data_IF_207157614909
#
_entry.id   IF_207157614909
#
_cell.length_a   1.000
_cell.length_b   1.000
_cell.length_c   1.000
_cell.angle_alpha   90.00
_cell.angle_beta   90.00
_cell.angle_gamma   90.00
#
_symmetry.space_group_name_H-M   'P 1'
#
loop_
_entity.id
_entity.type
_entity.pdbx_description
1 polymer ?
#
# COMPACT_ATOMS: atom_id res chain seq x y z
N UNK A 1 -47.90 16.97 19.63
CA UNK A 1 -46.73 17.27 20.14
C UNK A 1 -46.48 15.66 20.25
N UNK A 2 -45.59 14.35 19.19
CA UNK A 2 -44.13 14.50 19.20
C UNK A 2 -43.68 13.62 17.90
N UNK A 3 -43.20 13.93 16.78
CA UNK A 3 -42.74 13.69 16.06
C UNK A 3 -41.04 13.98 15.85
N UNK A 4 -40.38 13.34 16.95
CA UNK A 4 -38.46 13.86 17.06
C UNK A 4 -37.94 12.64 17.42
N UNK A 5 -37.91 11.57 16.42
CA UNK A 5 -36.50 10.39 16.61
C UNK A 5 -36.13 9.78 15.11
N UNK A 6 -36.65 9.91 14.41
CA UNK A 6 -36.41 9.02 13.09
C UNK A 6 -35.00 9.62 12.41
N UNK A 7 -35.02 11.35 11.96
CA UNK A 7 -34.05 11.98 11.15
C UNK A 7 -32.60 11.38 11.83
N UNK A 8 -32.28 11.34 12.97
CA UNK A 8 -30.75 11.32 13.94
C UNK A 8 -30.09 10.23 13.63
N UNK A 9 -30.91 8.89 12.85
CA UNK A 9 -30.23 7.11 13.32
C UNK A 9 -29.27 7.70 11.15
N UNK A 10 -30.16 8.12 11.04
CA UNK A 10 -30.09 7.87 9.40
C UNK A 10 -28.98 9.08 8.92
N UNK A 11 -28.57 10.11 9.38
CA UNK A 11 -27.42 11.18 9.52
C UNK A 11 -26.37 10.59 9.78
N UNK A 12 -26.77 9.73 11.67
CA UNK A 12 -25.16 9.20 11.75
C UNK A 12 -24.76 8.26 11.15
N UNK A 13 -25.39 7.45 10.50
CA UNK A 13 -25.12 5.76 9.76
C UNK A 13 -24.43 6.91 8.48
N UNK A 14 -24.62 7.75 7.72
CA UNK A 14 -24.61 8.42 6.37
C UNK A 14 -22.63 9.29 7.11
N UNK A 15 -22.97 9.57 7.74
CA UNK A 15 -21.42 10.17 7.94
C UNK A 15 -20.21 9.15 8.86
N UNK A 16 -20.79 7.95 9.25
CA UNK A 16 -19.95 7.45 9.61
C UNK A 16 -19.57 6.34 8.11
N UNK A 17 -20.28 6.34 7.07
CA UNK A 17 -19.89 5.83 6.03
C UNK A 17 -19.03 6.68 5.15
N UNK A 18 -19.31 8.05 5.37
CA UNK A 18 -17.85 8.95 4.37
C UNK A 18 -16.71 9.35 5.06
N UNK A 19 -16.94 8.75 6.71
CA UNK A 19 -15.65 8.58 7.20
C UNK A 19 -14.75 6.83 6.52
N UNK A 20 -15.40 6.35 7.03
CA UNK A 20 -14.73 5.04 6.21
C UNK A 20 -14.14 5.30 4.76
N UNK A 21 -15.07 5.77 4.14
CA UNK A 21 -14.71 6.10 2.64
C UNK A 21 -13.16 6.84 2.94
N UNK A 22 -13.32 8.11 3.61
CA UNK A 22 -12.17 9.05 3.52
C UNK A 22 -10.89 8.01 3.95
N UNK A 23 -10.82 7.09 5.57
CA UNK A 23 -9.84 6.29 5.22
C UNK A 23 -9.41 5.49 4.71
N UNK A 24 -10.22 4.67 3.66
CA UNK A 24 -10.17 4.04 3.16
C UNK A 24 -9.06 4.15 1.88
N UNK A 25 -9.27 5.56 1.36
CA UNK A 25 -8.77 6.56 0.06
C UNK A 25 -7.59 7.21 1.19
N UNK A 26 -7.27 7.30 2.32
CA UNK A 26 -6.14 7.39 3.14
C UNK A 26 -5.25 6.18 2.93
N UNK A 27 -5.69 5.16 3.55
CA UNK A 27 -5.24 4.37 3.49
C UNK A 27 -4.45 3.80 1.85
N UNK A 28 -5.51 3.36 1.03
CA UNK A 28 -4.58 3.44 -0.11
C UNK A 28 -3.56 4.02 -0.81
N UNK A 29 -3.79 5.65 -0.73
CA UNK A 29 -2.36 5.96 -0.82
C UNK A 29 -1.16 6.12 -0.32
N UNK A 30 -1.52 6.07 1.16
CA UNK A 30 -0.34 5.43 1.94
C UNK A 30 0.23 3.96 1.49
N UNK A 31 -0.35 3.16 1.11
CA UNK A 31 0.15 1.93 0.47
C UNK A 31 1.21 2.35 -0.47
N UNK A 32 0.72 3.35 -1.84
CA UNK A 32 1.04 3.53 -2.89
C UNK A 32 2.42 4.37 -2.44
N UNK A 33 1.99 5.35 -1.41
CA UNK A 33 3.65 5.92 -0.84
C UNK A 33 4.53 4.98 -0.26
N UNK A 34 4.48 3.78 0.35
CA UNK A 34 4.99 3.25 1.16
C UNK A 34 5.91 2.10 0.21
N UNK A 35 5.11 1.91 -0.91
CA UNK A 35 5.61 1.15 -1.71
C UNK A 35 6.48 1.47 -3.27
N UNK A 36 6.69 3.14 -3.26
CA UNK A 36 7.18 3.77 -4.11
C UNK A 36 8.54 3.53 -4.43
N UNK A 37 9.13 4.04 -4.84
CA UNK A 37 10.89 3.66 -4.76
C UNK A 37 11.66 4.81 -4.35
N UNK A 38 10.84 6.08 -4.24
CA UNK A 38 11.47 7.40 -3.20
C UNK A 38 9.95 7.34 -2.60
N UNK A 39 9.45 7.00 -1.27
CA UNK A 39 8.62 7.29 -0.51
C UNK A 39 8.60 8.71 -0.08
N UNK A 40 8.86 9.60 0.00
CA UNK A 40 9.04 11.18 0.40
C UNK A 40 8.36 11.56 -0.73
N UNK A 41 9.25 11.22 -1.54
CA UNK A 41 8.51 11.73 -3.12
C UNK A 41 7.30 11.94 -3.73
N UNK A 42 6.93 9.88 -3.50
CA UNK A 42 5.76 10.04 -3.40
C UNK A 42 4.43 10.23 -2.35
N UNK A 43 5.50 10.68 -1.69
CA UNK A 43 4.13 11.49 -0.06
C UNK A 43 3.99 12.93 -0.88
N UNK A 44 5.03 13.43 -1.00
CA UNK A 44 4.96 15.18 -1.59
C UNK A 44 4.11 15.03 -2.90
N UNK A 45 4.68 14.53 -3.63
CA UNK A 45 3.36 14.23 -5.22
C UNK A 45 2.16 13.96 -4.65
N UNK A 46 1.68 13.08 -3.63
CA UNK A 46 0.43 12.70 -3.21
C UNK A 46 -0.55 14.20 -2.71
N UNK A 47 0.48 14.50 -1.60
CA UNK A 47 -0.39 16.01 -1.23
C UNK A 47 -0.55 17.35 -1.84
N UNK A 48 0.21 17.28 -3.41
CA UNK A 48 0.01 18.04 -4.28
C UNK A 48 -0.72 18.23 -5.48
N UNK A 49 -1.68 16.70 -5.26
CA UNK A 49 -2.77 16.10 -6.17
C UNK A 49 -4.06 17.22 -5.98
N UNK A 50 -5.08 18.00 -7.19
CA UNK A 50 -5.87 18.60 -6.69
C UNK A 50 -6.77 18.07 -6.49
N UNK A 51 -7.39 16.70 -6.61
CA UNK A 51 -8.59 16.27 -6.33
C UNK A 51 -8.32 16.08 -4.87
N UNK A 52 -7.32 15.69 -4.32
CA UNK A 52 -6.88 15.61 -3.08
C UNK A 52 -8.18 16.70 -1.80
N UNK A 53 -9.12 15.85 -1.18
CA UNK A 53 -9.50 16.30 0.34
C UNK A 53 -8.87 17.32 0.81
N UNK A 54 -9.14 18.80 1.61
CA UNK A 54 -8.32 19.26 2.54
C UNK A 54 -7.94 18.21 3.65
N UNK A 55 -8.80 17.65 4.68
CA UNK A 55 -8.67 16.72 5.30
C UNK A 55 -7.48 15.46 5.06
N UNK A 56 -7.53 14.89 3.70
CA UNK A 56 -6.74 13.96 3.84
C UNK A 56 -5.19 14.49 3.16
N UNK A 57 -5.51 15.78 2.12
CA UNK A 57 -4.01 16.44 2.57
C UNK A 57 -3.68 16.74 3.82
N UNK A 58 -4.07 17.25 4.64
CA UNK A 58 -3.33 17.83 6.08
C UNK A 58 -2.85 16.33 6.92
N UNK A 59 -4.01 15.60 6.51
CA UNK A 59 -3.25 13.87 6.89
C UNK A 59 -2.06 13.69 6.61
N UNK A 60 -1.57 13.75 5.61
CA UNK A 60 -0.44 12.88 4.92
C UNK A 60 0.44 13.93 4.90
N UNK A 61 0.56 15.39 5.17
CA UNK A 61 1.36 16.52 5.69
C UNK A 61 1.52 16.34 7.01
N UNK A 62 1.33 15.32 7.97
CA UNK A 62 1.23 15.29 9.08
C UNK A 62 2.18 13.77 9.22
N UNK A 63 2.18 13.13 7.96
CA UNK A 63 3.34 11.79 8.18
C UNK A 63 4.70 12.26 8.87
N UNK A 64 5.04 11.38 9.34
CA UNK A 64 6.72 11.30 9.87
C UNK A 64 7.75 10.87 8.43
N UNK A 65 8.24 12.00 8.59
CA UNK A 65 9.22 11.44 7.43
C UNK A 65 10.25 10.45 7.49
N UNK A 66 10.66 10.48 8.58
CA UNK A 66 11.52 8.83 9.08
C UNK A 66 10.66 8.28 9.42
N UNK A 67 9.96 7.46 10.22
CA UNK A 67 8.59 6.50 10.42
C UNK A 67 8.13 5.83 8.90
N UNK A 68 7.85 7.27 8.02
CA UNK A 68 7.62 6.55 6.71
C UNK A 68 8.60 5.71 5.85
N UNK A 69 10.01 6.17 5.87
CA UNK A 69 11.18 5.28 4.94
C UNK A 69 11.77 4.28 6.16
N UNK A 70 11.33 4.22 7.28
CA UNK A 70 11.54 3.12 8.27
C UNK A 70 10.50 1.85 7.92
N UNK A 71 9.01 2.90 7.85
CA UNK A 71 7.94 1.67 7.25
C UNK A 71 7.97 0.81 6.02
N UNK A 72 8.52 1.46 4.61
CA UNK A 72 8.58 1.72 3.80
C UNK A 72 10.06 0.10 3.30
N UNK A 73 11.03 0.36 4.08
CA UNK A 73 12.25 -0.65 4.43
C UNK A 73 11.48 -1.81 4.78
N UNK A 74 10.49 -1.48 6.61
CA UNK A 74 9.89 -3.05 6.99
C UNK A 74 8.93 -3.65 5.98
N UNK A 75 8.05 -3.03 5.03
CA UNK A 75 7.11 -3.32 4.30
C UNK A 75 7.90 -4.10 2.99
N UNK A 76 9.14 -3.59 2.30
CA UNK A 76 9.95 -4.33 1.44
C UNK A 76 10.52 -5.49 2.08
N UNK A 77 11.26 -5.35 3.27
CA UNK A 77 11.91 -6.45 3.59
C UNK A 77 10.80 -7.65 4.01
N UNK A 78 10.13 -7.48 4.34
CA UNK A 78 8.99 -8.40 4.61
C UNK A 78 8.18 -9.42 3.72
N UNK A 79 7.97 -8.44 2.63
CA UNK A 79 7.57 -8.83 1.54
C UNK A 79 8.69 -9.68 0.62
N UNK A 80 9.93 -9.29 0.96
CA UNK A 80 11.17 -10.12 0.19
C UNK A 80 11.08 -11.33 0.82
N UNK A 81 10.94 -11.45 2.02
CA UNK A 81 11.02 -12.49 2.96
C UNK A 81 10.15 -13.44 2.81
N UNK A 82 9.32 -12.79 2.79
CA UNK A 82 7.87 -14.21 2.79
C UNK A 82 8.10 -14.57 0.92
N UNK A 83 8.72 -14.24 0.34
CA UNK A 83 8.19 -14.57 -1.08
C UNK A 83 9.75 -15.62 -1.33
N UNK A 84 10.67 -15.16 -0.67
CA UNK A 84 11.56 -16.12 -0.65
C UNK A 84 11.30 -17.54 0.04
N UNK A 85 10.76 -17.80 1.68
CA UNK A 85 9.49 -18.60 2.06
C UNK A 85 8.87 -19.32 0.86
N UNK A 86 8.25 -18.37 0.20
CA UNK A 86 7.10 -18.73 -0.25
C UNK A 86 7.49 -19.73 -1.71
N UNK A 87 8.63 -19.25 -2.24
CA UNK A 87 9.00 -19.56 -3.93
C UNK A 87 10.84 -20.37 -3.79
N UNK A 88 10.43 -21.41 -4.19
CA UNK A 88 12.03 -22.49 -4.01
C UNK A 88 12.37 -21.46 -5.91
N UNK A 89 11.34 -21.65 -6.75
CA UNK A 89 12.19 -20.78 -7.73
C UNK A 89 13.03 -19.32 -7.92
N UNK A 90 11.82 -18.52 -6.99
CA UNK A 90 12.59 -17.22 -6.83
C UNK A 90 13.89 -17.92 -5.92
N UNK A 91 14.04 -18.15 -5.00
CA UNK A 91 14.77 -18.64 -4.36
C UNK A 91 16.23 -18.61 -5.19
N UNK A 92 16.28 -20.05 -5.81
CA UNK A 92 17.34 -20.34 -7.04
C UNK A 92 17.10 -19.58 -7.71
N UNK A 93 16.35 -18.71 -8.36
CA UNK A 93 16.70 -17.40 -8.92
C UNK A 93 17.67 -16.39 -8.02
N UNK A 94 17.41 -15.83 -7.18
CA UNK A 94 18.37 -15.19 -5.95
C UNK A 94 19.73 -15.57 -6.35
N UNK A 95 19.83 -16.58 -5.87
CA UNK A 95 21.12 -17.32 -5.81
C UNK A 95 21.77 -17.63 -6.84
N UNK A 96 21.28 -17.57 -8.50
CA UNK A 96 21.49 -17.60 -9.48
C UNK A 96 22.08 -16.21 -9.53
N UNK A 97 21.36 -15.35 -9.75
CA UNK A 97 21.65 -14.08 -10.09
C UNK A 97 20.88 -12.93 -9.15
N UNK A 98 21.61 -12.30 -7.94
CA UNK A 98 21.07 -12.01 -6.83
C UNK A 98 20.81 -10.33 -7.93
N UNK A 99 21.27 -9.62 -8.73
CA UNK A 99 21.25 -8.69 -9.26
C UNK A 99 20.18 -8.28 -10.02
N UNK A 100 19.64 -8.89 -11.27
CA UNK A 100 18.71 -9.70 -11.89
C UNK A 100 17.60 -9.52 -10.92
N UNK A 101 17.45 -10.25 -10.00
CA UNK A 101 16.50 -11.02 -8.53
C UNK A 101 16.05 -9.76 -8.61
N UNK A 102 16.83 -8.86 -7.63
CA UNK A 102 16.81 -7.34 -6.95
C UNK A 102 15.97 -6.48 -7.74
N UNK A 103 16.57 -6.28 -9.11
CA UNK A 103 16.01 -5.80 -9.83
C UNK A 103 14.53 -5.73 -10.32
N UNK A 104 13.87 -7.15 -10.62
CA UNK A 104 12.79 -7.79 -10.75
C UNK A 104 11.67 -7.62 -9.31
N UNK A 105 12.22 -8.15 -8.53
CA UNK A 105 11.73 -7.71 -7.20
C UNK A 105 11.00 -6.42 -6.80
N UNK A 106 12.20 -5.26 -7.29
CA UNK A 106 11.84 -4.08 -6.81
C UNK A 106 10.91 -3.61 -8.07
N UNK A 107 11.09 -4.42 -9.11
CA UNK A 107 9.73 -4.00 -10.19
C UNK A 107 7.99 -4.27 -8.91
N UNK A 108 8.42 -5.11 -8.92
CA UNK A 108 6.75 -6.24 -8.66
C UNK A 108 6.63 -5.53 -7.16
N UNK A 109 7.21 -5.24 -6.37
CA UNK A 109 7.15 -4.22 -4.98
C UNK A 109 6.50 -3.20 -5.26
N UNK A 110 7.00 -2.14 -6.56
CA UNK A 110 6.28 -0.87 -7.27
C UNK A 110 4.97 -1.20 -7.42
N UNK A 111 4.83 -2.20 -8.33
CA UNK A 111 3.25 -2.69 -9.45
C UNK A 111 2.41 -3.02 -8.48
N UNK A 112 2.94 -4.48 -7.07
CA UNK A 112 1.77 -5.45 -6.90
C UNK A 112 1.06 -5.13 -5.69
N UNK A 113 0.45 -4.46 -4.68
CA UNK A 113 0.08 -4.08 -4.04
C UNK A 113 0.29 -5.05 -2.95
N UNK A 114 0.85 -4.67 -1.76
CA UNK A 114 1.21 -5.73 -0.52
C UNK A 114 -0.04 -6.37 0.13
N UNK A 115 -0.47 -7.00 -0.40
CA UNK A 115 -2.20 -7.66 -0.08
C UNK A 115 -1.82 -8.93 0.88
N UNK A 116 -1.26 -9.75 0.20
CA UNK A 116 -0.46 -10.86 0.97
C UNK A 116 -0.09 -11.37 2.51
N UNK A 117 -0.52 -11.93 2.77
CA UNK A 117 -0.01 -12.31 4.51
C UNK A 117 0.61 -13.28 4.76
N UNK A 118 0.53 -14.42 4.00
CA UNK A 118 1.32 -15.47 4.03
C UNK A 118 2.07 -15.89 2.77
N UNK A 119 3.15 -16.56 2.92
CA UNK A 119 4.71 -16.73 2.21
C UNK A 119 4.01 -17.46 1.18
N UNK A 120 2.99 -17.99 0.94
CA UNK A 120 2.83 -19.19 -0.38
C UNK A 120 1.50 -17.68 -1.23
N UNK A 121 0.95 -16.68 -0.69
CA UNK A 121 0.21 -15.56 -1.27
C UNK A 121 1.33 -15.06 -1.76
N UNK A 122 2.48 -14.28 -1.51
CA UNK A 122 3.14 -13.33 -1.41
C UNK A 122 3.89 -14.53 -3.44
N UNK A 123 4.14 -15.61 -3.13
CA UNK A 123 4.73 -16.31 -4.35
C UNK A 123 3.91 -16.33 -5.62
N UNK A 124 2.64 -16.55 -5.38
CA UNK A 124 1.54 -16.27 -6.01
C UNK A 124 1.13 -15.29 -7.08
N UNK A 125 1.12 -13.94 -6.21
CA UNK A 125 1.33 -12.84 -6.27
C UNK A 125 2.39 -12.13 -7.65
N UNK A 126 3.75 -13.04 -6.99
CA UNK A 126 5.14 -12.49 -7.97
C UNK A 126 4.73 -13.17 -9.29
N UNK A 127 4.62 -14.23 -8.87
CA UNK A 127 4.21 -15.91 -10.39
C UNK A 127 3.21 -14.52 -11.58
N UNK A 128 2.03 -14.34 -10.99
CA UNK A 128 1.16 -13.96 -11.43
C UNK A 128 1.57 -12.69 -12.18
N UNK A 129 2.33 -11.89 -11.56
CA UNK A 129 2.76 -10.58 -11.79
C UNK A 129 4.05 -10.74 -13.28
N UNK A 130 4.57 -11.84 -13.11
CA UNK A 130 5.89 -12.56 -14.07
C UNK A 130 5.14 -12.94 -15.24
N UNK A 131 3.85 -13.64 -15.31
CA UNK A 131 3.15 -14.29 -16.39
C UNK A 131 2.88 -12.91 -17.26
N UNK A 132 2.48 -12.04 -16.97
CA UNK A 132 2.17 -10.30 -17.43
C UNK A 132 2.93 -9.29 -17.95
N UNK A 133 4.52 -9.85 -17.30
CA UNK A 133 5.79 -9.07 -18.44
C UNK A 133 5.34 -9.01 -19.46
N UNK A 134 6.18 -8.27 -20.88
CA UNK A 134 5.79 -8.58 -22.09
C UNK A 134 6.92 -9.09 -22.57
#
# INVERSE_FOLDING_TARGET
MTRRHAASRTGRRSGHLLEAQAHARYEELLAKVITAADPLDALRAATQKADLPPRLRRALRQVDEDGLRMAALLVARLRFERLMRGSTDAEAWFERDPGEFTAAFQQYHQAVPPTAFFPSGEARLFREWLAHLP
#
